data_IF_905131437055
#
_entry.id   IF_905131437055
#
_cell.length_a   1.000
_cell.length_b   1.000
_cell.length_c   1.000
_cell.angle_alpha   90.00
_cell.angle_beta   90.00
_cell.angle_gamma   90.00
#
_symmetry.space_group_name_H-M   'P 1'
#
loop_
_entity.id
_entity.type
_entity.pdbx_description
1 polymer ?
#
# COMPACT_ATOMS: atom_id res chain seq x y z
N UNK A 1 -30.08 61.47 -33.64
CA UNK A 1 -30.64 61.86 -32.57
C UNK A 1 -30.07 60.84 -31.40
N UNK A 2 -29.44 61.81 -30.32
CA UNK A 2 -30.40 62.40 -29.67
C UNK A 2 -31.07 61.63 -28.44
N UNK A 3 -30.86 61.51 -27.05
CA UNK A 3 -29.99 62.07 -26.51
C UNK A 3 -30.52 61.66 -25.05
N UNK A 4 -30.30 61.18 -23.33
CA UNK A 4 -29.25 62.12 -22.46
C UNK A 4 -28.72 60.82 -21.77
N UNK A 5 -27.79 62.08 -21.01
CA UNK A 5 -27.88 61.03 -19.16
C UNK A 5 -28.32 62.51 -18.38
N UNK A 6 -28.40 62.36 -17.16
CA UNK A 6 -27.70 62.74 -16.21
C UNK A 6 -27.35 61.46 -14.74
N UNK A 7 -26.22 61.21 -14.29
CA UNK A 7 -25.66 61.48 -13.13
C UNK A 7 -26.04 61.53 -11.86
N UNK A 8 -25.14 61.61 -10.87
CA UNK A 8 -24.94 61.27 -9.84
C UNK A 8 -25.32 62.08 -8.66
N UNK A 9 -25.20 61.94 -7.47
CA UNK A 9 -24.17 62.35 -6.16
C UNK A 9 -23.95 61.18 -4.99
N UNK A 10 -22.32 61.04 -4.36
CA UNK A 10 -22.40 61.26 -2.86
C UNK A 10 -22.73 61.70 -2.02
N UNK A 11 -22.67 61.61 -0.73
CA UNK A 11 -21.16 61.95 0.02
C UNK A 11 -20.90 61.31 1.35
N UNK A 12 -20.08 61.06 1.59
CA UNK A 12 -19.23 61.12 3.42
C UNK A 12 -19.51 60.10 4.29
N UNK A 13 -19.01 60.64 5.43
CA UNK A 13 -17.52 60.27 5.72
C UNK A 13 -17.53 59.47 7.01
N UNK A 14 -16.32 58.79 7.17
CA UNK A 14 -15.54 58.14 8.73
C UNK A 14 -15.91 58.04 9.81
N UNK A 15 -15.56 56.82 10.33
CA UNK A 15 -15.58 56.41 11.71
C UNK A 15 -14.72 55.27 11.80
N UNK A 16 -14.03 55.01 12.40
CA UNK A 16 -13.20 54.26 13.22
C UNK A 16 -12.97 54.40 15.04
N UNK A 17 -13.30 53.13 15.63
CA UNK A 17 -11.80 52.76 16.04
C UNK A 17 -11.17 51.19 15.99
N UNK A 18 -10.21 50.71 16.86
CA UNK A 18 -9.63 49.64 17.56
C UNK A 18 -10.41 48.17 17.75
N UNK A 19 -9.99 47.38 17.54
CA UNK A 19 -9.32 46.46 18.40
C UNK A 19 -8.96 45.07 17.93
N UNK A 20 -8.07 44.79 18.58
CA UNK A 20 -7.81 43.21 18.29
C UNK A 20 -6.65 42.75 19.56
N UNK A 21 -7.16 41.84 20.21
CA UNK A 21 -5.51 40.21 20.33
C UNK A 21 -6.80 39.27 20.07
N UNK A 22 -6.02 37.95 19.21
CA UNK A 22 -4.80 37.39 20.07
C UNK A 22 -4.36 36.24 19.09
N UNK A 23 -3.46 35.27 18.93
CA UNK A 23 -2.84 33.76 18.72
C UNK A 23 -2.42 33.27 19.86
N UNK A 24 -2.57 31.76 19.55
CA UNK A 24 -1.94 31.09 20.94
C UNK A 24 -0.83 30.63 20.60
N UNK A 25 0.12 30.65 21.44
CA UNK A 25 1.64 30.28 21.91
C UNK A 25 1.30 28.54 22.18
N UNK A 26 2.73 27.97 22.02
CA UNK A 26 3.22 26.70 22.69
C UNK A 26 2.88 26.21 24.10
N UNK A 27 3.00 25.56 24.60
CA UNK A 27 3.65 25.29 25.98
C UNK A 27 4.83 24.40 26.37
N UNK A 28 5.45 24.81 27.56
CA UNK A 28 6.58 24.36 28.16
C UNK A 28 6.90 24.55 29.30
N UNK A 29 6.96 23.65 29.96
CA UNK A 29 7.76 23.07 31.51
C UNK A 29 8.31 24.82 32.18
N UNK A 30 7.84 24.31 33.50
CA UNK A 30 8.06 25.20 34.78
C UNK A 30 9.36 24.82 35.34
N UNK A 31 9.90 25.44 35.67
CA UNK A 31 11.29 25.62 36.72
C UNK A 31 10.97 26.45 38.05
N UNK A 32 10.85 26.07 39.31
CA UNK A 32 10.53 27.48 40.58
C UNK A 32 12.03 27.90 40.92
N UNK A 33 12.10 29.20 41.37
CA UNK A 33 12.68 30.14 41.72
C UNK A 33 11.96 29.77 43.42
N UNK A 34 12.32 30.47 44.48
CA UNK A 34 13.98 31.38 44.92
C UNK A 34 14.11 31.33 46.73
N UNK A 35 14.97 31.84 47.25
CA UNK A 35 16.21 32.64 46.86
C UNK A 35 16.88 32.44 48.07
N UNK A 36 17.45 33.16 48.92
CA UNK A 36 18.67 33.08 49.88
C UNK A 36 18.45 33.94 51.14
N UNK A 37 19.40 33.31 52.57
CA UNK A 37 19.41 34.17 53.49
C UNK A 37 20.70 33.70 54.10
N UNK A 38 21.02 34.79 54.77
CA UNK A 38 22.39 34.15 55.51
C UNK A 38 22.64 34.94 57.36
N UNK A 39 23.59 34.25 57.91
CA UNK A 39 23.92 34.50 59.13
C UNK A 39 23.09 35.23 60.38
N UNK A 40 23.39 34.37 61.54
CA UNK A 40 23.73 35.24 62.95
C UNK A 40 24.28 34.66 63.67
N UNK A 41 24.66 34.70 64.79
CA UNK A 41 25.83 34.72 65.77
C UNK A 41 26.06 34.63 67.24
N UNK A 42 26.05 33.64 68.21
CA UNK A 42 26.27 33.85 69.92
C UNK A 42 26.15 32.55 70.21
N UNK A 43 27.06 32.28 70.99
CA UNK A 43 27.61 32.99 72.41
C UNK A 43 28.43 32.18 72.91
N UNK A 44 29.24 32.87 73.89
CA UNK A 44 30.47 32.13 74.74
C UNK A 44 29.63 31.14 75.90
N UNK A 45 30.60 30.48 77.08
CA UNK A 45 31.73 30.86 77.38
C UNK A 45 32.87 29.72 78.14
N UNK A 46 33.51 29.28 78.48
CA UNK A 46 34.57 28.92 79.62
C UNK A 46 34.19 28.17 80.38
N UNK A 47 35.15 26.76 80.61
CA UNK A 47 36.56 26.20 81.28
C UNK A 47 36.07 24.97 81.42
N UNK A 48 37.53 23.98 81.43
CA UNK A 48 38.55 24.09 81.86
C UNK A 48 39.50 23.46 80.90
N UNK A 49 39.98 22.03 82.31
CA UNK A 49 41.51 21.01 81.54
C UNK A 49 40.97 19.82 81.64
N UNK A 50 41.32 19.12 81.01
CA UNK A 50 41.96 17.76 81.37
C UNK A 50 42.83 16.94 79.34
N UNK A 51 44.07 16.56 79.83
CA UNK A 51 44.61 16.53 78.88
C UNK A 51 44.34 14.58 78.89
N UNK A 52 43.75 14.32 77.44
CA UNK A 52 43.72 12.79 77.05
C UNK A 52 44.46 12.93 75.26
N UNK A 53 45.71 11.97 75.62
CA UNK A 53 46.31 11.62 74.86
C UNK A 53 45.89 10.63 73.78
N UNK A 54 44.87 11.57 73.00
CA UNK A 54 44.16 10.47 71.67
C UNK A 54 45.04 10.00 70.60
N UNK A 55 45.08 9.03 70.65
CA UNK A 55 46.05 8.53 69.84
C UNK A 55 45.73 8.24 68.07
N UNK A 56 46.56 9.14 67.61
CA UNK A 56 45.56 9.35 66.03
C UNK A 56 46.19 8.28 65.47
N UNK A 57 44.84 7.26 65.27
CA UNK A 57 44.76 6.36 63.99
C UNK A 57 45.11 6.88 62.92
N UNK A 58 45.97 6.98 62.18
CA UNK A 58 45.95 7.65 60.66
C UNK A 58 44.78 6.51 59.72
N UNK A 59 43.74 6.60 59.80
CA UNK A 59 42.78 6.00 58.90
C UNK A 59 42.78 6.37 57.59
N UNK A 60 43.93 5.87 57.11
CA UNK A 60 44.01 5.97 55.05
C UNK A 60 42.79 5.35 54.88
N UNK A 61 41.51 6.03 54.23
CA UNK A 61 40.63 5.28 53.15
C UNK A 61 41.17 5.33 52.14
N UNK A 62 41.83 4.24 51.71
CA UNK A 62 41.86 3.99 50.29
C UNK A 62 40.62 4.23 49.48
N UNK A 63 41.28 5.24 48.85
CA UNK A 63 39.50 5.56 48.02
C UNK A 63 40.28 4.96 46.73
N UNK A 64 39.36 3.38 46.56
CA UNK A 64 39.10 2.46 45.21
C UNK A 64 38.02 3.24 44.65
N UNK A 65 38.85 4.22 43.56
CA UNK A 65 37.95 4.48 42.44
C UNK A 65 37.62 3.19 41.57
N UNK A 66 36.91 2.73 41.44
CA UNK A 66 35.93 1.36 41.11
C UNK A 66 35.92 2.45 39.35
N UNK A 67 36.60 2.25 38.79
CA UNK A 67 36.86 2.12 37.36
C UNK A 67 35.66 1.39 36.72
N UNK A 68 34.36 1.89 36.11
CA UNK A 68 33.40 1.14 35.55
C UNK A 68 34.17 0.19 34.28
N UNK A 69 33.93 -1.04 34.64
CA UNK A 69 34.75 -1.94 33.66
C UNK A 69 34.31 -1.69 32.16
N UNK A 70 35.46 -1.64 31.68
CA UNK A 70 35.81 -1.30 30.22
C UNK A 70 34.92 -2.58 29.05
N UNK A 71 33.78 -2.29 28.33
CA UNK A 71 33.36 -3.57 27.96
C UNK A 71 34.62 -4.32 26.72
N UNK A 72 34.42 -5.12 26.91
CA UNK A 72 34.89 -6.14 25.82
C UNK A 72 34.36 -5.61 24.46
N UNK A 73 34.52 -5.03 23.33
CA UNK A 73 34.48 -4.86 22.03
C UNK A 73 35.06 -4.96 21.02
N UNK A 74 34.55 -5.98 20.73
CA UNK A 74 35.60 -6.41 19.13
C UNK A 74 34.65 -5.83 17.88
N UNK A 75 35.30 -5.20 16.54
CA UNK A 75 34.76 -5.85 15.30
C UNK A 75 35.65 -5.99 14.20
N UNK A 76 35.16 -6.62 13.67
CA UNK A 76 35.17 -7.37 12.50
C UNK A 76 34.61 -6.61 10.98
N UNK A 77 35.34 -6.30 9.72
CA UNK A 77 34.86 -5.42 8.73
C UNK A 77 35.21 -6.57 7.39
N UNK A 78 35.46 -8.18 7.57
CA UNK A 78 36.21 -8.91 6.40
C UNK A 78 34.99 -9.61 5.68
N UNK A 79 35.04 -9.92 4.38
CA UNK A 79 33.56 -10.86 4.20
C UNK A 79 33.28 -11.54 4.52
N UNK A 80 34.63 -12.68 5.03
CA UNK A 80 34.19 -13.68 6.13
C UNK A 80 35.22 -14.10 6.81
N UNK A 81 34.60 -14.58 8.32
CA UNK A 81 35.89 -15.00 9.13
C UNK A 81 35.17 -15.78 10.29
N UNK A 82 35.95 -15.85 11.25
CA UNK A 82 35.49 -16.35 12.58
C UNK A 82 35.31 -15.75 13.67
N UNK A 83 34.05 -15.95 14.82
CA UNK A 83 34.07 -15.12 16.04
C UNK A 83 34.10 -16.18 16.95
N UNK A 84 35.64 -16.33 17.82
CA UNK A 84 35.39 -17.11 18.45
C UNK A 84 36.16 -16.51 19.67
N UNK A 85 35.71 -17.07 20.84
CA UNK A 85 35.04 -17.04 22.41
C UNK A 85 36.77 -16.37 22.67
N UNK A 86 37.56 -17.21 22.45
CA UNK A 86 39.51 -17.97 22.71
C UNK A 86 40.41 -16.94 22.29
N UNK A 87 39.38 -16.16 21.03
CA UNK A 87 41.20 -15.73 20.42
C UNK A 87 41.32 -13.78 21.41
N UNK A 88 40.39 -13.67 21.85
CA UNK A 88 40.05 -12.44 23.06
C UNK A 88 39.54 -12.80 24.27
N UNK A 89 40.72 -13.81 25.12
CA UNK A 89 40.41 -13.89 26.55
C UNK A 89 40.75 -12.94 27.24
N UNK A 90 39.63 -13.07 27.99
CA UNK A 90 38.88 -11.54 28.51
C UNK A 90 39.73 -11.48 30.28
N UNK A 91 39.96 -10.20 30.37
CA UNK A 91 40.42 -10.05 31.60
C UNK A 91 39.34 -9.28 32.55
N UNK A 92 39.14 -10.32 33.68
CA UNK A 92 38.04 -9.94 34.64
C UNK A 92 38.64 -8.73 35.40
N UNK A 93 38.33 -7.53 35.23
CA UNK A 93 38.58 -6.42 35.98
C UNK A 93 36.88 -6.08 37.36
N UNK A 94 36.01 -7.09 36.97
CA UNK A 94 34.64 -6.93 37.61
C UNK A 94 34.14 -7.93 37.52
N UNK A 95 33.14 -8.59 39.08
CA UNK A 95 32.49 -9.65 39.05
C UNK A 95 31.60 -10.41 37.95
N UNK A 96 31.09 -9.20 36.65
CA UNK A 96 30.61 -10.15 35.42
C UNK A 96 31.63 -9.09 34.26
N UNK A 97 31.56 -9.86 33.37
CA UNK A 97 32.01 -9.90 31.59
C UNK A 97 30.93 -9.57 31.20
N UNK A 98 31.03 -8.31 30.34
CA UNK A 98 30.29 -8.10 29.13
C UNK A 98 31.08 -7.99 27.73
N UNK A 99 30.79 -8.79 26.76
CA UNK A 99 31.34 -8.83 25.22
C UNK A 99 30.79 -8.14 24.24
N UNK A 100 30.66 -7.27 23.26
CA UNK A 100 30.46 -7.31 22.00
C UNK A 100 31.28 -7.54 20.95
N UNK A 101 30.74 -8.23 19.72
CA UNK A 101 31.59 -8.59 18.98
C UNK A 101 30.46 -8.03 17.44
N UNK A 102 30.89 -7.12 17.10
CA UNK A 102 30.16 -6.65 15.66
C UNK A 102 30.95 -6.98 14.35
N UNK A 103 30.24 -7.90 13.58
CA UNK A 103 30.49 -7.90 12.27
C UNK A 103 29.85 -6.63 11.50
N UNK A 104 30.68 -6.05 10.52
CA UNK A 104 30.57 -4.54 9.52
C UNK A 104 30.58 -5.14 8.26
N UNK A 105 29.85 -5.56 7.22
CA UNK A 105 30.25 -5.89 5.98
C UNK A 105 30.04 -4.57 5.25
N UNK A 106 30.29 -4.61 3.61
CA UNK A 106 29.87 -3.36 3.03
C UNK A 106 28.46 -3.07 2.48
N UNK A 107 28.23 -1.85 1.99
CA UNK A 107 26.58 -2.07 2.27
C UNK A 107 25.62 -2.87 0.81
N UNK A 108 24.79 -3.29 0.95
CA UNK A 108 24.21 -3.84 -0.06
C UNK A 108 24.26 -5.44 0.44
N UNK A 109 24.78 -5.40 1.25
CA UNK A 109 25.48 -7.19 1.59
C UNK A 109 25.13 -6.98 3.21
N UNK A 110 24.70 -8.35 4.11
CA UNK A 110 24.34 -8.65 5.68
C UNK A 110 25.15 -9.78 5.60
N UNK A 111 25.89 -9.85 7.22
CA UNK A 111 26.06 -11.08 7.95
C UNK A 111 25.37 -11.78 8.17
N UNK A 112 25.58 -13.41 7.40
CA UNK A 112 25.10 -14.83 7.37
C UNK A 112 25.76 -15.35 8.57
N UNK A 113 25.38 -15.52 10.20
CA UNK A 113 26.50 -16.35 10.92
C UNK A 113 25.78 -17.78 10.84
N UNK A 114 26.94 -18.25 10.71
CA UNK A 114 26.67 -19.97 11.28
C UNK A 114 27.41 -20.10 12.45
N UNK A 115 26.37 -21.17 13.08
CA UNK A 115 26.75 -21.57 14.79
C UNK A 115 27.61 -23.26 14.21
N UNK A 116 28.90 -22.72 14.20
CA UNK A 116 29.83 -24.03 14.36
C UNK A 116 30.05 -24.64 16.06
N UNK A 117 29.93 -23.93 16.99
CA UNK A 117 29.87 -24.63 18.74
C UNK A 117 29.43 -23.50 19.57
N UNK A 118 28.41 -23.88 20.30
CA UNK A 118 28.50 -23.70 21.39
C UNK A 118 28.01 -23.88 22.79
N UNK A 119 29.09 -23.58 23.61
CA UNK A 119 28.58 -24.84 25.02
C UNK A 119 28.82 -23.93 26.32
N UNK A 120 28.13 -22.75 26.86
CA UNK A 120 27.90 -22.37 27.74
C UNK A 120 27.69 -22.85 29.36
N UNK A 121 27.98 -22.25 29.95
CA UNK A 121 28.48 -22.35 31.87
C UNK A 121 27.03 -22.28 32.34
N UNK A 122 26.23 -22.36 33.34
CA UNK A 122 25.04 -22.31 33.71
C UNK A 122 25.37 -20.09 34.53
N UNK A 123 24.46 -19.77 33.50
CA UNK A 123 24.18 -18.42 33.84
C UNK A 123 24.65 -17.65 32.99
N UNK A 124 25.52 -18.01 31.94
CA UNK A 124 26.45 -17.46 31.02
C UNK A 124 25.00 -16.94 29.63
N UNK A 125 25.35 -15.81 29.08
CA UNK A 125 23.73 -15.39 28.46
C UNK A 125 24.44 -14.93 27.06
N UNK A 126 24.60 -15.87 25.40
CA UNK A 126 24.74 -15.41 24.60
C UNK A 126 23.49 -15.10 23.65
N UNK A 127 23.41 -14.11 22.71
CA UNK A 127 22.40 -13.29 22.06
C UNK A 127 22.63 -12.83 20.63
N UNK A 128 22.33 -13.25 19.69
CA UNK A 128 22.65 -12.66 18.38
C UNK A 128 21.68 -11.42 17.53
N UNK A 129 22.18 -10.10 17.80
CA UNK A 129 21.37 -9.23 17.58
C UNK A 129 21.44 -8.37 16.16
N UNK A 130 20.50 -8.45 15.37
CA UNK A 130 20.63 -7.26 14.17
C UNK A 130 20.48 -6.34 14.51
N UNK A 131 21.21 -5.47 14.20
CA UNK A 131 21.17 -3.79 14.57
C UNK A 131 20.55 -3.06 13.37
N UNK A 132 19.67 -2.08 13.53
CA UNK A 132 19.10 -1.23 12.13
C UNK A 132 19.29 0.29 13.42
N UNK A 133 19.84 1.31 12.95
CA UNK A 133 20.23 2.58 13.49
C UNK A 133 20.82 2.07 14.84
N UNK A 134 20.01 3.04 15.64
CA UNK A 134 20.41 2.81 17.57
C UNK A 134 19.53 1.55 17.87
N UNK A 135 18.40 0.96 16.92
CA UNK A 135 17.99 -0.19 17.51
C UNK A 135 18.72 -1.40 17.33
N UNK A 136 18.68 -2.80 18.15
CA UNK A 136 19.20 -3.80 18.08
C UNK A 136 18.06 -4.71 18.56
N UNK A 137 17.92 -5.71 17.57
CA UNK A 137 16.12 -6.34 17.52
C UNK A 137 17.27 -7.77 17.33
N UNK A 138 16.78 -8.73 18.92
CA UNK A 138 17.35 -10.10 19.24
C UNK A 138 16.93 -10.69 18.07
N UNK A 139 17.91 -11.42 17.40
CA UNK A 139 17.59 -12.66 16.31
C UNK A 139 17.20 -13.85 16.47
N UNK A 140 18.18 -14.21 17.71
CA UNK A 140 18.37 -15.26 18.36
C UNK A 140 18.93 -15.25 19.87
N UNK A 141 18.41 -16.47 20.81
CA UNK A 141 18.85 -15.97 21.89
C UNK A 141 19.66 -17.58 22.10
N UNK A 142 20.40 -18.32 23.25
CA UNK A 142 21.22 -18.80 23.95
C UNK A 142 20.58 -20.43 23.25
N UNK A 143 19.07 -20.61 23.64
CA UNK A 143 18.42 -21.55 23.44
C UNK A 143 17.92 -21.97 22.14
N UNK A 144 18.45 -20.95 21.15
CA UNK A 144 18.14 -21.29 19.64
C UNK A 144 19.77 -21.49 18.81
N UNK A 145 20.35 -21.31 19.22
CA UNK A 145 21.96 -21.51 19.09
C UNK A 145 22.64 -22.63 19.19
N UNK A 146 22.24 -23.66 18.48
CA UNK A 146 22.37 -24.63 18.05
C UNK A 146 23.31 -25.39 16.82
N UNK A 147 24.08 -25.99 16.93
CA UNK A 147 25.02 -26.41 15.72
C UNK A 147 24.40 -26.35 14.05
N UNK A 148 25.18 -25.88 13.46
CA UNK A 148 24.59 -25.84 12.15
C UNK A 148 23.79 -25.13 11.54
N UNK A 149 23.21 -23.95 13.07
CA UNK A 149 21.85 -23.25 12.73
C UNK A 149 22.62 -21.61 12.19
N UNK A 150 21.56 -21.05 11.48
CA UNK A 150 22.14 -19.75 10.40
C UNK A 150 21.05 -18.88 10.44
N UNK A 151 22.05 -17.79 11.15
CA UNK A 151 21.00 -16.73 11.12
C UNK A 151 21.63 -15.38 10.63
N UNK A 152 20.37 -14.47 9.56
CA UNK A 152 20.55 -13.73 8.70
C UNK A 152 20.76 -12.16 9.30
N UNK A 153 21.69 -11.54 9.39
CA UNK A 153 20.88 -10.09 9.39
C UNK A 153 19.78 -9.01 8.56
N UNK A 154 19.46 -8.25 9.17
CA UNK A 154 18.67 -7.31 8.41
C UNK A 154 19.31 -6.32 7.98
N UNK A 155 20.36 -6.01 8.16
CA UNK A 155 21.36 -5.05 7.34
C UNK A 155 22.75 -5.18 7.75
N UNK A 156 23.55 -4.73 6.71
CA UNK A 156 25.29 -4.66 6.90
C UNK A 156 25.74 -5.25 8.38
N UNK A 157 25.19 -4.74 9.48
CA UNK A 157 25.64 -5.18 10.66
C UNK A 157 25.02 -5.81 11.30
N UNK A 158 25.64 -7.09 12.13
CA UNK A 158 24.81 -8.09 13.39
C UNK A 158 26.11 -7.92 14.46
N UNK A 159 25.15 -7.75 15.50
CA UNK A 159 26.25 -7.71 16.73
C UNK A 159 25.88 -8.83 17.73
N UNK A 160 27.02 -9.66 18.07
CA UNK A 160 26.77 -11.21 18.76
C UNK A 160 27.40 -10.40 20.35
N UNK A 161 26.05 -10.68 21.64
CA UNK A 161 26.02 -10.47 22.50
C UNK A 161 26.76 -11.52 24.06
N UNK A 162 27.52 -11.38 24.20
CA UNK A 162 27.99 -12.46 25.10
C UNK A 162 28.10 -11.65 26.44
N UNK A 163 27.56 -12.76 27.85
CA UNK A 163 27.44 -11.99 29.06
C UNK A 163 28.40 -13.26 29.86
N UNK A 164 29.20 -13.42 30.53
CA UNK A 164 29.54 -14.35 31.52
C UNK A 164 30.11 -13.74 33.07
N UNK A 165 29.17 -14.78 34.17
CA UNK A 165 29.76 -14.44 35.82
C UNK A 165 31.19 -15.12 35.88
N UNK A 166 31.34 -15.11 37.38
CA UNK A 166 32.63 -15.34 37.65
C UNK A 166 32.81 -16.94 38.42
N UNK A 167 32.85 -17.74 37.53
CA UNK A 167 32.94 -19.19 37.52
C UNK A 167 33.82 -19.83 36.89
N UNK A 168 35.03 -20.62 37.59
CA UNK A 168 35.78 -21.61 37.37
C UNK A 168 36.13 -22.00 35.77
N UNK A 169 34.98 -22.12 35.00
CA UNK A 169 34.87 -22.23 33.55
C UNK A 169 34.25 -21.75 32.85
N UNK A 170 34.72 -20.82 32.04
CA UNK A 170 33.95 -19.88 30.94
C UNK A 170 33.18 -20.81 29.98
N UNK A 171 32.57 -20.47 29.57
CA UNK A 171 32.31 -20.93 28.22
C UNK A 171 32.57 -20.88 27.30
N UNK A 172 32.37 -21.48 26.17
CA UNK A 172 33.38 -21.55 24.58
C UNK A 172 32.08 -21.49 23.67
N UNK A 173 32.50 -20.37 22.61
CA UNK A 173 31.49 -20.35 21.44
C UNK A 173 32.41 -20.05 19.98
N UNK A 174 31.88 -20.73 18.95
CA UNK A 174 32.59 -20.88 17.53
C UNK A 174 31.72 -20.04 16.73
N UNK A 175 31.25 -19.00 15.62
CA UNK A 175 30.37 -19.06 14.94
C UNK A 175 31.05 -18.47 13.53
N UNK A 176 31.09 -18.93 12.23
CA UNK A 176 31.69 -18.57 11.06
C UNK A 176 30.56 -17.76 10.81
N UNK A 177 31.15 -16.19 9.98
CA UNK A 177 30.47 -15.63 9.34
C UNK A 177 30.78 -15.23 8.66
N UNK A 178 29.75 -14.81 7.15
CA UNK A 178 29.80 -14.92 5.78
C UNK A 178 28.71 -13.84 4.97
N UNK A 179 30.00 -12.53 4.60
CA UNK A 179 28.48 -11.39 3.72
C UNK A 179 27.49 -12.44 2.23
N UNK A 180 26.85 -12.03 3.03
CA UNK A 180 25.41 -12.29 1.88
C UNK A 180 24.61 -11.30 1.12
N UNK A 181 24.43 -11.64 0.14
CA UNK A 181 23.85 -10.16 -0.58
C UNK A 181 22.59 -9.95 0.25
N UNK A 182 22.07 -8.86 0.57
CA UNK A 182 20.40 -7.94 1.09
C UNK A 182 19.68 -8.07 -0.35
N UNK A 183 18.69 -7.92 -0.02
CA UNK A 183 17.40 -7.26 -1.04
C UNK A 183 16.66 -6.65 -0.29
N UNK A 184 16.48 -5.43 -1.04
CA UNK A 184 15.07 -4.86 -0.96
C UNK A 184 13.63 -5.85 -1.07
N UNK A 185 12.34 -5.02 0.17
CA UNK A 185 11.60 -5.92 0.65
C UNK A 185 10.45 -5.61 -0.75
N UNK A 186 9.51 -7.36 -1.21
CA UNK A 186 9.22 -7.39 -2.40
C UNK A 186 8.06 -6.30 -2.30
N UNK A 187 8.08 -5.33 -3.28
CA UNK A 187 7.25 -4.27 -3.20
C UNK A 187 5.83 -4.84 -3.27
N UNK A 188 4.53 -3.75 -3.29
CA UNK A 188 3.24 -4.09 -2.55
C UNK A 188 2.54 -3.94 -4.12
N UNK A 189 1.69 -4.76 -4.84
CA UNK A 189 0.97 -4.63 -5.69
C UNK A 189 0.23 -3.38 -5.32
N UNK A 190 -0.18 -2.33 -6.65
CA UNK A 190 -1.26 -1.42 -6.13
C UNK A 190 -2.34 -1.05 -6.29
N UNK A 191 -3.58 -1.29 -5.54
CA UNK A 191 -4.72 -1.44 -5.62
C UNK A 191 -5.36 -1.05 -7.20
N UNK A 192 -5.72 -1.54 -8.25
CA UNK A 192 -6.26 -1.76 -9.28
C UNK A 192 -4.92 -1.27 -10.28
N UNK A 193 -3.87 -2.29 -9.64
CA UNK A 193 -2.60 -2.07 -11.19
C UNK A 193 -1.75 -3.29 -10.62
N UNK A 194 -0.52 -3.66 -11.12
CA UNK A 194 0.38 -4.43 -11.22
C UNK A 194 1.62 -3.96 -11.10
N UNK A 195 2.95 -5.07 -10.45
CA UNK A 195 4.37 -4.41 -10.29
C UNK A 195 4.73 -5.38 -10.93
N UNK A 196 6.05 -5.37 -11.67
CA UNK A 196 6.53 -6.38 -12.84
C UNK A 196 8.74 -6.02 -12.01
N UNK A 197 8.21 -6.69 -10.84
CA UNK A 197 9.58 -7.01 -9.99
C UNK A 197 10.75 -7.44 -11.24
N UNK A 198 11.80 -6.87 -11.54
CA UNK A 198 12.65 -7.11 -12.45
C UNK A 198 13.74 -8.11 -11.09
N UNK A 199 14.93 -7.16 -10.61
CA UNK A 199 14.77 -7.83 -9.18
C UNK A 199 15.41 -6.88 -8.11
N UNK A 200 15.85 -7.80 -6.97
CA UNK A 200 15.13 -7.08 -5.65
C UNK A 200 16.64 -6.90 -4.98
N UNK A 201 17.89 -6.90 -5.46
CA UNK A 201 19.51 -7.34 -5.37
C UNK A 201 19.45 -5.18 -5.34
N UNK A 202 20.07 -4.67 -4.93
CA UNK A 202 20.68 -3.45 -5.00
C UNK A 202 21.21 -3.05 -6.53
N UNK A 203 20.38 -1.88 -6.86
CA UNK A 203 20.47 -1.62 -8.69
C UNK A 203 19.79 -2.40 -9.28
N UNK A 204 18.53 -3.16 -8.50
CA UNK A 204 17.72 -3.81 -9.45
C UNK A 204 16.32 -3.21 -9.37
N UNK A 205 15.60 -3.51 -10.23
CA UNK A 205 14.20 -2.64 -10.30
C UNK A 205 12.88 -3.19 -10.30
N UNK A 206 11.59 -2.51 -10.06
CA UNK A 206 10.42 -2.70 -9.80
C UNK A 206 9.66 -1.47 -10.79
N UNK A 207 8.98 -2.17 -11.94
CA UNK A 207 8.02 -1.43 -12.67
C UNK A 207 6.52 -1.74 -12.77
N UNK A 208 5.77 -0.44 -12.13
CA UNK A 208 4.29 -0.38 -11.73
C UNK A 208 3.70 -0.10 -13.26
N UNK A 209 2.50 -0.43 -13.11
CA UNK A 209 1.42 -0.28 -14.20
C UNK A 209 0.19 -0.08 -13.55
N UNK A 210 -0.74 0.87 -14.12
CA UNK A 210 -2.37 0.69 -13.68
C UNK A 210 -3.03 0.13 -14.40
N UNK A 211 -4.09 -0.44 -14.24
CA UNK A 211 -5.18 -1.07 -14.93
C UNK A 211 -6.01 0.34 -15.81
N UNK A 212 -6.52 0.00 -17.19
CA UNK A 212 -7.09 1.12 -18.08
C UNK A 212 -8.06 1.94 -17.31
N UNK A 213 -8.20 3.43 -17.57
CA UNK A 213 -8.85 3.82 -16.84
C UNK A 213 -8.30 4.66 -15.44
N UNK A 214 -7.31 4.15 -14.54
CA UNK A 214 -6.41 4.45 -13.70
C UNK A 214 -5.21 5.32 -14.47
N UNK A 215 -4.75 6.25 -13.43
CA UNK A 215 -3.50 7.38 -13.70
C UNK A 215 -2.37 6.54 -12.40
N UNK A 216 -1.26 6.31 -12.42
CA UNK A 216 -0.40 6.34 -11.68
C UNK A 216 0.37 7.42 -11.23
N UNK A 217 -0.14 7.87 -9.68
CA UNK A 217 0.71 8.75 -8.68
C UNK A 217 1.69 7.91 -8.10
N UNK A 218 2.90 8.79 -8.42
CA UNK A 218 4.19 8.13 -8.05
C UNK A 218 5.39 8.19 -9.02
N UNK A 219 6.26 7.27 -8.88
CA UNK A 219 7.24 6.58 -9.61
C UNK A 219 6.79 5.44 -10.27
N UNK A 220 7.15 5.83 -11.97
CA UNK A 220 6.80 4.60 -12.11
C UNK A 220 7.74 3.46 -12.39
N UNK A 221 9.13 3.50 -11.97
CA UNK A 221 9.68 2.46 -11.83
C UNK A 221 10.65 3.09 -10.39
N UNK A 222 10.75 2.19 -9.52
CA UNK A 222 11.44 2.52 -8.38
C UNK A 222 13.13 1.24 -8.94
N UNK A 223 13.53 1.77 -7.71
CA UNK A 223 15.16 1.39 -8.30
C UNK A 223 15.76 0.93 -6.54
N UNK A 224 16.19 -0.51 -6.67
CA UNK A 224 16.53 -0.75 -4.92
C UNK A 224 17.94 -0.02 -4.34
N UNK A 225 17.80 0.48 -3.67
CA UNK A 225 19.15 1.31 -3.20
C UNK A 225 19.98 0.49 -2.52
N UNK A 226 21.42 1.19 -2.70
CA UNK A 226 22.65 0.21 -2.01
C UNK A 226 22.67 1.04 -0.63
N UNK A 227 22.45 0.33 0.69
CA UNK A 227 22.25 1.13 1.74
C UNK A 227 22.88 -0.13 3.18
N UNK A 228 23.33 0.02 4.03
CA UNK A 228 22.83 -0.67 5.42
C UNK A 228 22.01 -1.63 5.03
N UNK A 229 20.74 -1.38 4.91
CA UNK A 229 19.59 -1.37 4.62
C UNK A 229 18.76 -1.16 3.10
N UNK A 230 18.97 -2.54 2.47
CA UNK A 230 18.44 -1.74 1.20
C UNK A 230 16.85 -1.38 1.20
N UNK A 231 16.70 -0.37 0.16
CA UNK A 231 15.33 0.36 0.27
C UNK A 231 14.90 0.92 -1.22
N UNK A 232 13.48 0.76 -1.71
CA UNK A 232 13.21 1.81 -2.45
C UNK A 232 13.75 2.91 -2.77
N UNK A 233 13.93 3.36 -3.89
CA UNK A 233 13.85 4.82 -4.37
C UNK A 233 13.33 6.08 -3.90
N UNK A 234 11.72 5.46 -3.85
CA UNK A 234 10.66 6.59 -3.20
C UNK A 234 9.65 5.00 -2.98
N UNK A 235 8.53 5.53 -2.12
CA UNK A 235 7.51 4.79 -1.51
C UNK A 235 6.69 4.26 -2.80
N UNK A 236 6.07 3.25 -3.04
CA UNK A 236 5.19 2.69 -3.62
C UNK A 236 3.96 3.58 -4.23
N UNK A 237 4.24 3.57 -5.85
CA UNK A 237 3.08 4.75 -6.00
C UNK A 237 1.65 4.14 -6.24
N UNK A 238 0.50 5.18 -6.35
CA UNK A 238 -0.64 4.31 -6.52
C UNK A 238 -1.58 4.90 -7.51
N UNK A 239 -2.76 3.86 -7.64
CA UNK A 239 -3.14 4.05 -8.94
C UNK A 239 -4.24 4.72 -8.48
N UNK A 240 -4.71 5.63 -9.52
CA UNK A 240 -5.93 6.88 -9.14
C UNK A 240 -6.74 6.56 -10.34
N UNK A 241 -8.08 6.95 -10.09
CA UNK A 241 -9.12 7.43 -11.03
C UNK A 241 -9.40 8.89 -11.48
N UNK A 242 -9.06 9.33 -12.31
CA UNK A 242 -8.91 11.05 -12.54
C UNK A 242 -10.45 11.41 -12.69
N UNK A 243 -10.72 12.89 -12.09
CA UNK A 243 -11.90 13.32 -12.24
C UNK A 243 -11.85 14.19 -13.59
N UNK A 244 -12.00 13.23 -14.00
CA UNK A 244 -12.48 14.22 -16.22
C UNK A 244 -11.19 13.98 -17.00
N UNK A 245 -11.01 14.31 -17.67
CA UNK A 245 -9.97 14.31 -18.76
C UNK A 245 -10.16 14.75 -19.91
N UNK A 246 -9.07 14.15 -21.12
CA UNK A 246 -9.44 14.30 -22.14
C UNK A 246 -8.59 13.43 -23.40
N UNK A 247 -9.19 12.63 -23.66
CA UNK A 247 -8.40 11.40 -24.52
C UNK A 247 -8.62 11.33 -26.40
N UNK A 248 -7.80 11.59 -26.91
CA UNK A 248 -7.70 11.93 -28.32
C UNK A 248 -7.18 10.64 -29.17
N UNK A 249 -7.41 10.54 -30.33
CA UNK A 249 -7.21 9.06 -30.65
C UNK A 249 -7.91 8.39 -29.98
N UNK A 250 -8.58 8.20 -29.25
CA UNK A 250 -9.06 7.12 -28.44
C UNK A 250 -9.48 5.78 -29.40
N UNK A 251 -8.97 4.26 -28.82
CA UNK A 251 -9.09 3.23 -29.40
C UNK A 251 -9.78 2.80 -27.99
N UNK A 252 -9.58 2.47 -27.21
CA UNK A 252 -10.31 1.52 -26.25
C UNK A 252 -9.55 2.21 -24.35
N UNK A 253 -10.83 2.13 -23.56
CA UNK A 253 -10.77 2.74 -22.14
C UNK A 253 -11.51 2.32 -21.11
N UNK A 254 -11.56 2.97 -20.41
CA UNK A 254 -12.68 3.32 -19.10
C UNK A 254 -12.63 4.58 -19.16
N UNK A 255 -14.05 4.97 -18.65
CA UNK A 255 -14.43 6.08 -17.55
C UNK A 255 -14.44 5.70 -16.10
N UNK A 256 -13.88 5.88 -15.40
CA UNK A 256 -14.17 5.17 -13.54
C UNK A 256 -14.79 6.47 -12.60
N UNK A 257 -16.07 6.04 -11.69
CA UNK A 257 -15.91 7.21 -10.36
C UNK A 257 -14.32 7.15 -9.86
N UNK A 258 -14.19 8.48 -9.57
CA UNK A 258 -13.16 9.36 -8.75
C UNK A 258 -12.41 8.42 -7.85
N UNK A 259 -11.30 8.59 -7.60
CA UNK A 259 -10.80 8.03 -6.44
C UNK A 259 -10.43 9.01 -5.00
N UNK A 260 -10.30 10.05 -5.66
CA UNK A 260 -10.70 11.37 -4.76
C UNK A 260 -11.60 12.03 -4.23
N UNK A 261 -11.51 12.75 -2.93
CA UNK A 261 -13.05 13.50 -2.60
C UNK A 261 -13.29 14.34 -3.30
N UNK A 262 -14.00 15.25 -3.41
CA UNK A 262 -14.37 16.54 -4.10
C UNK A 262 -13.50 17.59 -3.77
N UNK A 263 -13.63 18.77 -3.92
CA UNK A 263 -12.96 20.07 -4.02
C UNK A 263 -13.11 20.08 -2.01
N UNK A 264 -12.61 21.08 -1.43
CA UNK A 264 -12.95 21.72 -0.16
C UNK A 264 -14.24 21.63 0.44
N UNK A 265 -14.89 21.96 -0.41
CA UNK A 265 -16.92 21.80 0.12
C UNK A 265 -17.35 20.81 -0.22
N UNK A 266 -16.47 19.76 -0.36
CA UNK A 266 -16.72 18.11 -0.75
C UNK A 266 -17.75 18.08 -2.15
N UNK A 267 -18.52 19.21 -3.06
CA UNK A 267 -18.48 19.27 -4.45
C UNK A 267 -17.76 18.40 -5.26
N UNK A 268 -18.32 17.98 -6.25
CA UNK A 268 -17.21 17.30 -7.28
C UNK A 268 -18.01 17.46 -8.56
N UNK A 269 -16.74 17.85 -9.70
CA UNK A 269 -17.52 17.92 -11.08
C UNK A 269 -16.59 17.25 -11.96
N UNK A 270 -16.62 16.33 -12.24
CA UNK A 270 -16.14 15.67 -13.22
C UNK A 270 -16.25 15.95 -14.95
N UNK A 271 -15.81 16.00 -16.14
CA UNK A 271 -16.03 15.90 -17.17
C UNK A 271 -14.76 15.32 -17.96
N UNK A 272 -15.22 14.36 -18.70
CA UNK A 272 -14.21 13.70 -19.77
C UNK A 272 -15.13 13.78 -20.95
N UNK A 273 -13.46 13.68 -21.87
CA UNK A 273 -13.93 14.34 -22.94
C UNK A 273 -13.04 13.21 -24.08
N UNK A 274 -13.73 12.60 -24.59
CA UNK A 274 -13.33 11.06 -25.60
C UNK A 274 -13.22 11.46 -26.93
N UNK A 275 -12.25 11.60 -27.81
CA UNK A 275 -12.42 11.70 -29.47
C UNK A 275 -11.45 10.48 -30.36
N UNK A 276 -12.60 9.66 -30.40
CA UNK A 276 -11.73 9.16 -31.61
C UNK A 276 -11.28 9.35 -33.38
N UNK A 277 -10.77 8.73 -34.04
CA UNK A 277 -10.06 9.08 -35.21
C UNK A 277 -11.10 9.06 -35.98
N UNK A 278 -11.24 10.39 -36.83
CA UNK A 278 -12.22 10.74 -37.89
C UNK A 278 -12.62 9.81 -38.97
N UNK A 279 -13.75 9.40 -38.41
CA UNK A 279 -14.78 8.40 -39.74
C UNK A 279 -15.45 7.12 -38.43
N UNK A 280 -14.79 6.98 -37.29
CA UNK A 280 -15.38 5.83 -36.56
C UNK A 280 -16.79 6.69 -35.56
N UNK A 281 -17.43 5.62 -35.00
CA UNK A 281 -17.95 5.96 -33.21
C UNK A 281 -17.56 5.51 -32.54
N UNK A 282 -17.69 5.74 -31.44
CA UNK A 282 -18.01 5.42 -29.81
C UNK A 282 -18.72 4.65 -29.43
N UNK A 283 -18.33 3.18 -29.37
CA UNK A 283 -20.22 2.34 -28.23
C UNK A 283 -19.14 3.25 -26.52
N UNK A 284 -20.37 2.89 -25.54
CA UNK A 284 -19.82 2.83 -24.12
C UNK A 284 -20.97 1.89 -23.86
N UNK A 285 -20.03 0.83 -23.06
CA UNK A 285 -20.65 -0.35 -22.49
C UNK A 285 -20.63 0.42 -20.52
N UNK A 286 -21.58 -0.09 -19.94
CA UNK A 286 -21.54 0.62 -18.26
C UNK A 286 -21.57 -0.92 -17.72
N UNK A 287 -20.63 -1.26 -17.19
CA UNK A 287 -20.28 -2.63 -16.41
C UNK A 287 -20.50 -2.08 -14.58
N UNK A 288 -20.26 -1.04 -14.50
CA UNK A 288 -21.40 -0.74 -12.86
C UNK A 288 -21.80 0.68 -13.42
N UNK A 289 -23.45 0.89 -12.86
CA UNK A 289 -23.68 2.51 -12.73
C UNK A 289 -24.40 2.52 -11.05
N UNK A 290 -23.85 2.73 -10.13
CA UNK A 290 -24.61 3.41 -9.22
C UNK A 290 -24.41 4.51 -8.80
N UNK A 291 -25.53 5.30 -8.56
CA UNK A 291 -25.79 6.86 -8.47
C UNK A 291 -25.93 7.23 -7.00
N UNK A 292 -25.63 7.94 -6.14
CA UNK A 292 -26.07 8.19 -4.68
C UNK A 292 -27.45 9.24 -5.85
N UNK A 293 -28.31 9.37 -4.81
CA UNK A 293 -29.65 9.92 -4.86
C UNK A 293 -29.86 11.67 -5.46
N UNK A 294 -28.51 12.32 -5.15
CA UNK A 294 -28.34 13.59 -6.06
C UNK A 294 -27.27 13.81 -6.80
N UNK A 295 -26.27 12.76 -6.89
CA UNK A 295 -25.17 12.49 -7.62
C UNK A 295 -26.31 12.75 -9.59
N UNK A 296 -25.42 13.34 -10.47
CA UNK A 296 -26.08 13.37 -11.49
C UNK A 296 -24.95 12.79 -12.55
N UNK A 297 -25.25 11.73 -13.75
CA UNK A 297 -24.37 12.13 -14.77
C UNK A 297 -25.21 12.23 -15.86
N UNK A 298 -24.40 12.90 -17.23
CA UNK A 298 -25.08 13.10 -18.30
C UNK A 298 -23.78 12.48 -19.16
N UNK A 299 -24.69 12.05 -20.28
CA UNK A 299 -23.92 11.81 -21.46
C UNK A 299 -24.31 12.47 -22.76
N UNK A 300 -23.18 13.20 -23.87
CA UNK A 300 -23.45 13.62 -24.93
C UNK A 300 -22.98 12.97 -26.11
N UNK A 301 -23.28 13.40 -27.42
CA UNK A 301 -23.09 12.56 -28.56
C UNK A 301 -21.94 13.94 -29.22
N UNK A 302 -20.50 14.03 -28.80
CA UNK A 302 -19.80 15.08 -29.09
C UNK A 302 -19.32 16.23 -27.55
N UNK A 303 -18.39 16.42 -28.07
CA UNK A 303 -17.43 17.48 -26.93
C UNK A 303 -18.07 18.86 -26.24
N UNK A 304 -19.23 18.83 -26.99
CA UNK A 304 -20.16 19.84 -25.96
C UNK A 304 -21.16 19.74 -25.25
N UNK A 305 -21.62 20.32 -24.13
CA UNK A 305 -22.92 20.37 -23.67
C UNK A 305 -24.10 21.07 -24.41
N UNK A 306 -23.74 21.05 -25.32
CA UNK A 306 -25.18 21.19 -26.71
C UNK A 306 -25.34 20.33 -27.91
N UNK A 307 -24.38 19.38 -27.58
CA UNK A 307 -24.81 18.15 -28.48
C UNK A 307 -25.84 17.56 -28.00
N UNK A 308 -26.23 16.46 -28.98
CA UNK A 308 -27.69 15.44 -28.36
C UNK A 308 -27.11 14.63 -26.76
N UNK A 309 -28.13 14.83 -25.99
CA UNK A 309 -27.74 13.86 -24.93
C UNK A 309 -28.17 12.48 -25.04
N UNK A 310 -27.27 11.39 -25.04
CA UNK A 310 -27.54 10.27 -24.99
C UNK A 310 -28.18 9.92 -23.63
N UNK A 311 -27.61 10.60 -22.34
CA UNK A 311 -28.44 9.72 -21.07
C UNK A 311 -28.38 11.09 -20.14
N UNK A 312 -29.38 10.83 -19.23
CA UNK A 312 -29.80 11.96 -18.37
C UNK A 312 -29.51 11.28 -16.90
N UNK A 313 -29.25 10.96 -15.68
CA UNK A 313 -29.47 10.31 -14.60
C UNK A 313 -31.17 11.07 -14.57
N UNK A 314 -31.13 12.10 -14.61
CA UNK A 314 -32.83 12.66 -14.03
C UNK A 314 -34.01 12.28 -14.81
N UNK A 315 -33.55 11.67 -15.99
CA UNK A 315 -34.80 11.16 -17.06
C UNK A 315 -34.97 9.49 -17.16
N UNK A 316 -34.00 9.05 -17.30
CA UNK A 316 -33.94 7.39 -16.74
C UNK A 316 -32.87 6.92 -15.94
N UNK A 317 -33.54 6.36 -14.82
CA UNK A 317 -32.54 5.52 -13.69
C UNK A 317 -31.50 4.85 -14.59
N UNK A 318 -32.16 3.78 -15.37
CA UNK A 318 -30.82 2.71 -15.76
C UNK A 318 -30.61 3.35 -17.37
N UNK A 319 -29.44 2.70 -17.51
CA UNK A 319 -29.29 2.80 -18.74
C UNK A 319 -29.82 1.54 -19.79
N UNK A 320 -29.51 2.04 -21.38
CA UNK A 320 -30.01 0.78 -21.71
C UNK A 320 -28.97 -0.33 -22.07
N UNK A 321 -29.36 -1.25 -22.06
CA UNK A 321 -28.42 -2.54 -22.03
C UNK A 321 -27.39 -2.63 -22.99
N UNK A 322 -28.22 -2.49 -24.42
CA UNK A 322 -26.73 -2.13 -25.34
C UNK A 322 -25.64 -1.38 -25.18
N UNK A 323 -26.20 -0.62 -23.98
CA UNK A 323 -24.93 0.73 -23.74
C UNK A 323 -25.74 1.80 -24.30
N UNK A 324 -24.49 3.03 -24.64
CA UNK A 324 -25.02 3.96 -25.01
C UNK A 324 -24.05 4.45 -26.58
N UNK A 325 -24.03 5.14 -27.51
CA UNK A 325 -23.84 4.89 -28.89
C UNK A 325 -23.85 6.20 -29.55
N UNK A 326 -22.31 6.90 -29.71
CA UNK A 326 -22.49 8.42 -30.22
C UNK A 326 -22.52 8.58 -31.92
N UNK A 327 -23.22 9.58 -32.14
CA UNK A 327 -23.36 9.49 -33.68
C UNK A 327 -22.22 10.33 -34.33
N UNK A 328 -20.91 10.81 -33.80
CA UNK A 328 -19.77 11.36 -34.34
C UNK A 328 -18.75 10.36 -33.76
N UNK A 329 -17.63 10.90 -33.83
CA UNK A 329 -16.13 10.27 -33.12
C UNK A 329 -16.21 10.68 -31.97
N UNK A 330 -16.76 11.34 -31.12
CA UNK A 330 -16.87 12.32 -29.86
C UNK A 330 -18.06 11.95 -28.82
N UNK A 331 -17.63 11.63 -27.46
CA UNK A 331 -18.41 12.06 -26.38
C UNK A 331 -17.80 12.68 -25.41
N UNK A 332 -19.02 13.18 -24.62
CA UNK A 332 -18.54 13.81 -23.26
C UNK A 332 -19.37 13.16 -22.02
N UNK A 333 -18.80 13.32 -21.27
CA UNK A 333 -19.56 12.82 -19.90
C UNK A 333 -19.21 13.88 -18.83
N UNK A 334 -20.52 14.29 -18.32
CA UNK A 334 -20.55 14.85 -17.18
C UNK A 334 -20.91 13.96 -15.71
N UNK A 335 -19.97 14.00 -14.96
CA UNK A 335 -20.43 13.81 -13.21
C UNK A 335 -20.63 14.64 -12.68
N UNK A 336 -22.02 14.83 -11.50
CA UNK A 336 -21.65 15.91 -10.45
C UNK A 336 -22.27 15.35 -9.43
N UNK A 337 -21.68 15.74 -8.42
CA UNK A 337 -21.55 15.12 -6.67
C UNK A 337 -21.71 16.01 -5.84
N UNK A 338 -22.64 16.03 -5.07
CA UNK A 338 -22.75 17.25 -3.52
C UNK A 338 -21.74 16.65 -2.28
N UNK A 339 -21.22 15.36 -2.46
CA UNK A 339 -20.67 14.60 -1.09
C UNK A 339 -19.19 14.31 -1.60
N UNK A 340 -18.58 14.76 -0.52
CA UNK A 340 -17.47 14.60 -0.03
C UNK A 340 -16.45 12.86 -0.13
N UNK A 341 -17.33 12.06 -0.68
CA UNK A 341 -16.97 11.02 -0.72
C UNK A 341 -17.63 10.39 -1.60
N UNK A 342 -16.72 9.32 -2.33
CA UNK A 342 -17.22 8.55 -3.62
C UNK A 342 -18.32 7.36 -2.90
N UNK A 343 -19.60 8.17 -2.95
CA UNK A 343 -20.99 7.14 -2.47
C UNK A 343 -21.02 6.62 -4.27
N UNK A 344 -21.40 7.40 -4.87
CA UNK A 344 -21.33 7.03 -6.66
C UNK A 344 -20.34 5.80 -6.90
N UNK A 345 -20.33 4.82 -7.29
CA UNK A 345 -19.53 3.73 -8.08
C UNK A 345 -20.29 3.71 -9.45
N UNK A 346 -19.18 4.10 -10.71
CA UNK A 346 -19.10 3.54 -11.85
C UNK A 346 -18.18 3.13 -12.72
N UNK A 347 -18.30 2.57 -13.62
CA UNK A 347 -16.97 2.13 -14.78
C UNK A 347 -17.81 1.71 -16.05
N UNK A 348 -17.39 2.71 -16.92
CA UNK A 348 -17.85 2.29 -18.25
C UNK A 348 -16.39 2.52 -19.26
N UNK A 349 -16.85 0.89 -19.69
CA UNK A 349 -15.71 0.40 -21.14
C UNK A 349 -16.24 1.44 -22.38
N UNK A 350 -15.11 2.18 -22.70
CA UNK A 350 -15.78 2.73 -24.42
C UNK A 350 -14.58 2.25 -25.22
N UNK A 351 -15.22 1.99 -26.42
CA UNK A 351 -14.77 1.97 -27.76
C UNK A 351 -14.92 2.46 -28.91
N UNK A 352 -13.95 2.34 -29.89
CA UNK A 352 -14.39 2.97 -31.25
C UNK A 352 -14.00 2.26 -32.44
N UNK A 353 -14.82 2.31 -33.36
CA UNK A 353 -14.90 1.29 -34.43
C UNK A 353 -15.65 1.78 -35.59
N UNK A 354 -15.57 1.78 -36.86
CA UNK A 354 -15.58 1.89 -38.02
C UNK A 354 -16.60 1.92 -38.60
N UNK A 355 -17.68 2.99 -39.32
CA UNK A 355 -18.75 2.96 -39.71
C UNK A 355 -19.11 1.95 -40.74
N UNK A 356 -20.38 1.33 -40.35
CA UNK A 356 -20.58 -0.02 -41.78
C UNK A 356 -20.08 -1.35 -40.92
N UNK A 357 -19.65 -1.21 -39.79
CA UNK A 357 -19.79 -2.88 -38.86
C UNK A 357 -20.23 -2.83 -37.54
N UNK A 358 -20.42 -3.95 -36.82
CA UNK A 358 -21.26 -3.56 -35.50
C UNK A 358 -19.71 -3.76 -34.47
N UNK A 359 -20.33 -2.70 -33.39
CA UNK A 359 -19.23 -2.68 -32.34
C UNK A 359 -18.59 -4.27 -31.44
N UNK A 360 -17.31 -4.03 -31.11
CA UNK A 360 -16.92 -6.06 -30.33
C UNK A 360 -18.32 -5.97 -29.06
N UNK A 361 -18.75 -6.97 -29.13
CA UNK A 361 -19.84 -7.24 -27.46
C UNK A 361 -18.90 -7.35 -26.25
N UNK A 362 -19.32 -7.19 -25.60
CA UNK A 362 -18.84 -7.70 -23.97
C UNK A 362 -19.98 -7.89 -23.47
N UNK A 363 -19.10 -9.27 -22.53
CA UNK A 363 -19.54 -10.14 -21.71
C UNK A 363 -18.77 -9.82 -19.79
N UNK A 364 -19.40 -9.79 -19.05
CA UNK A 364 -18.42 -9.86 -17.83
C UNK A 364 -19.07 -11.36 -17.49
N UNK A 365 -17.58 -11.63 -16.64
CA UNK A 365 -17.63 -13.38 -16.24
C UNK A 365 -18.03 -14.71 -17.66
N UNK A 366 -17.83 -14.14 -19.00
CA UNK A 366 -18.17 -15.00 -19.51
C UNK A 366 -17.22 -14.77 -21.03
N UNK A 367 -17.48 -15.35 -22.05
CA UNK A 367 -16.11 -15.44 -23.19
C UNK A 367 -17.24 -15.60 -24.50
N UNK A 368 -16.87 -15.04 -25.54
CA UNK A 368 -17.73 -15.22 -27.01
C UNK A 368 -16.76 -15.64 -28.27
N UNK A 369 -17.36 -16.36 -29.24
CA UNK A 369 -17.06 -16.67 -30.02
C UNK A 369 -17.53 -15.89 -31.47
N UNK A 370 -17.05 -15.20 -32.17
CA UNK A 370 -17.67 -15.13 -33.61
C UNK A 370 -17.66 -15.41 -35.03
N UNK A 371 -18.47 -15.45 -36.01
CA UNK A 371 -17.91 -16.33 -36.84
C UNK A 371 -17.23 -15.36 -37.98
N UNK A 372 -17.49 -13.73 -38.18
CA UNK A 372 -16.40 -12.82 -38.52
C UNK A 372 -15.80 -11.74 -37.88
N UNK A 373 -14.54 -11.92 -37.26
CA UNK A 373 -13.71 -11.04 -36.12
C UNK A 373 -13.77 -9.14 -36.84
N UNK A 374 -14.48 -9.27 -37.99
CA UNK A 374 -14.65 -7.78 -39.02
C UNK A 374 -15.70 -7.31 -38.50
N UNK A 375 -16.40 -7.86 -37.58
CA UNK A 375 -17.98 -7.80 -37.13
C UNK A 375 -19.31 -6.91 -38.26
N UNK A 376 -19.10 -7.15 -39.64
CA UNK A 376 -19.81 -7.12 -40.23
C UNK A 376 -21.62 -7.35 -40.38
N UNK A 377 -22.08 -7.06 -41.17
CA UNK A 377 -23.51 -7.05 -41.14
C UNK A 377 -23.59 -8.44 -41.88
N UNK A 378 -24.43 -9.68 -41.07
CA UNK A 378 -24.68 -10.85 -40.96
C UNK A 378 -23.41 -11.89 -39.92
N UNK A 379 -22.48 -11.04 -39.57
CA UNK A 379 -21.77 -11.48 -38.46
C UNK A 379 -22.72 -12.46 -37.12
N UNK A 380 -22.61 -13.37 -36.92
CA UNK A 380 -22.91 -14.11 -35.57
C UNK A 380 -21.97 -14.28 -34.55
N UNK A 381 -22.63 -14.00 -33.29
CA UNK A 381 -21.77 -13.92 -32.03
C UNK A 381 -22.53 -14.80 -30.81
N UNK A 382 -21.79 -16.13 -30.62
CA UNK A 382 -22.27 -16.92 -29.51
C UNK A 382 -21.70 -16.69 -27.99
N UNK A 383 -22.42 -16.50 -27.03
CA UNK A 383 -21.93 -16.43 -26.19
C UNK A 383 -21.60 -17.70 -24.83
N UNK A 384 -20.71 -17.68 -23.96
CA UNK A 384 -20.61 -18.52 -23.21
C UNK A 384 -19.83 -17.95 -21.76
N UNK A 385 -20.22 -18.53 -20.34
CA UNK A 385 -20.24 -18.00 -18.99
C UNK A 385 -19.16 -18.85 -18.78
N UNK A 386 -17.99 -18.02 -17.45
CA UNK A 386 -17.27 -18.71 -17.53
C UNK A 386 -17.33 -19.85 -16.00
N UNK A 387 -16.42 -20.43 -15.93
CA UNK A 387 -16.71 -21.82 -14.97
C UNK A 387 -17.12 -21.37 -13.42
N UNK A 388 -18.31 -21.58 -12.90
CA UNK A 388 -18.97 -21.35 -11.90
C UNK A 388 -20.33 -20.14 -11.89
N UNK A 389 -20.40 -19.73 -13.04
CA UNK A 389 -21.29 -18.83 -13.81
C UNK A 389 -22.20 -19.61 -14.86
N UNK A 390 -23.49 -19.10 -15.41
CA UNK A 390 -24.51 -19.43 -15.27
C UNK A 390 -24.99 -18.37 -16.59
N UNK A 391 -25.33 -18.53 -17.93
CA UNK A 391 -26.44 -17.07 -18.35
C UNK A 391 -28.09 -17.32 -17.86
N UNK A 392 -28.22 -16.04 -17.00
CA UNK A 392 -29.42 -15.75 -16.42
C UNK A 392 -30.34 -15.29 -17.17
N UNK A 393 -30.06 -13.72 -18.12
CA UNK A 393 -30.64 -12.92 -18.83
C UNK A 393 -29.89 -12.91 -20.14
N UNK A 394 -30.91 -12.66 -21.06
CA UNK A 394 -29.95 -12.28 -22.79
C UNK A 394 -30.21 -13.46 -23.58
N UNK A 395 -29.92 -13.73 -24.96
CA UNK A 395 -29.91 -14.61 -25.47
C UNK A 395 -28.42 -15.11 -25.96
N UNK A 396 -28.60 -16.06 -26.13
CA UNK A 396 -27.33 -16.97 -26.01
C UNK A 396 -26.29 -16.41 -27.24
N UNK A 397 -26.91 -15.86 -28.53
CA UNK A 397 -25.74 -15.44 -30.02
C UNK A 397 -26.98 -14.55 -30.53
N UNK A 398 -26.09 -13.59 -30.68
CA UNK A 398 -26.49 -12.26 -31.68
C UNK A 398 -26.42 -11.96 -32.82
N UNK A 399 -26.49 -11.51 -33.78
CA UNK A 399 -26.80 -11.18 -35.27
C UNK A 399 -26.52 -9.70 -35.47
N UNK A 400 -25.53 -9.06 -36.33
CA UNK A 400 -25.32 -8.19 -36.32
C UNK A 400 -25.78 -7.58 -38.06
N UNK A 401 -27.16 -6.73 -37.70
CA UNK A 401 -28.54 -6.32 -38.69
C UNK A 401 -28.21 -5.28 -38.99
N UNK A 402 -29.05 -4.67 -40.23
CA UNK A 402 -29.53 -3.46 -40.68
C UNK A 402 -27.80 -3.35 -41.55
N UNK A 403 -28.39 -2.74 -43.25
CA UNK A 403 -27.22 -2.55 -44.21
C UNK A 403 -27.14 -1.21 -44.13
N UNK A 404 -27.45 -0.57 -43.70
CA UNK A 404 -27.32 1.07 -43.46
C UNK A 404 -26.75 1.88 -42.37
N UNK A 405 -26.89 1.56 -41.18
CA UNK A 405 -26.54 1.99 -39.71
C UNK A 405 -26.74 0.35 -38.97
N UNK A 406 -25.36 -0.35 -38.90
CA UNK A 406 -25.33 -1.99 -38.31
C UNK A 406 -25.56 -1.88 -36.54
N UNK A 407 -26.14 -2.61 -36.58
CA UNK A 407 -26.07 -2.59 -34.69
C UNK A 407 -26.90 -4.16 -34.64
N UNK A 408 -26.23 -4.64 -33.49
CA UNK A 408 -26.63 -6.13 -32.93
C UNK A 408 -28.32 -6.52 -32.78
N UNK A 409 -28.81 -7.35 -33.33
CA UNK A 409 -30.23 -7.36 -33.51
C UNK A 409 -30.93 -7.93 -31.97
N UNK A 410 -30.05 -7.65 -30.86
CA UNK A 410 -30.68 -8.32 -29.46
C UNK A 410 -29.75 -8.04 -28.93
N UNK A 411 -29.00 -7.71 -27.20
CA UNK A 411 -28.25 -7.25 -26.19
C UNK A 411 -27.43 -8.70 -26.15
N UNK A 412 -26.43 -7.85 -25.50
CA UNK A 412 -25.31 -9.35 -24.25
C UNK A 412 -26.36 -9.64 -23.53
N UNK A 413 -25.86 -11.02 -23.33
CA UNK A 413 -26.18 -11.99 -21.68
C UNK A 413 -25.64 -11.72 -20.35
N UNK A 414 -26.10 -11.88 -19.29
CA UNK A 414 -25.70 -11.13 -18.11
C UNK A 414 -24.90 -12.88 -17.63
N UNK A 415 -23.68 -13.25 -17.30
CA UNK A 415 -23.27 -14.18 -16.76
C UNK A 415 -23.45 -13.80 -14.91
N UNK A 416 -23.88 -15.00 -14.29
CA UNK A 416 -23.84 -14.45 -12.57
C UNK A 416 -23.63 -15.69 -11.88
N UNK A 417 -23.25 -15.78 -10.77
CA UNK A 417 -22.73 -16.82 -10.23
C UNK A 417 -24.04 -17.47 -9.07
N UNK A 418 -24.31 -18.52 -9.78
CA UNK A 418 -25.03 -19.50 -8.48
C UNK A 418 -25.66 -19.84 -7.75
N UNK A 419 -26.78 -19.39 -7.06
CA UNK A 419 -27.28 -19.88 -5.99
C UNK A 419 -26.89 -21.12 -5.32
N UNK A 420 -26.51 -22.17 -5.10
CA UNK A 420 -26.51 -23.51 -5.20
C UNK A 420 -26.95 -24.07 -6.31
N UNK A 421 -27.11 -25.68 -6.44
CA UNK A 421 -26.87 -26.53 -7.64
C UNK A 421 -26.77 -27.88 -7.59
N UNK A 422 -26.66 -29.08 -8.68
CA UNK A 422 -25.75 -30.26 -8.30
C UNK A 422 -24.77 -29.98 -9.24
N UNK A 423 -23.61 -30.64 -9.01
CA UNK A 423 -22.19 -30.36 -9.53
C UNK A 423 -21.72 -31.54 -10.17
N UNK A 424 -21.33 -32.32 -11.15
CA UNK A 424 -21.05 -33.94 -11.27
C UNK A 424 -19.53 -33.90 -12.53
N UNK A 425 -19.39 -32.76 -12.56
CA UNK A 425 -18.01 -32.11 -13.58
C UNK A 425 -16.50 -33.29 -12.23
N UNK A 426 -15.55 -33.76 -13.01
CA UNK A 426 -14.19 -34.10 -12.67
C UNK A 426 -13.94 -32.89 -11.73
N UNK A 427 -13.90 -31.72 -12.01
CA UNK A 427 -13.31 -30.66 -11.33
C UNK A 427 -14.01 -29.33 -11.83
N UNK A 428 -14.44 -28.41 -10.80
CA UNK A 428 -15.38 -26.88 -11.28
C UNK A 428 -15.15 -25.72 -10.23
N UNK A 429 -15.67 -24.98 -10.20
CA UNK A 429 -15.54 -23.78 -9.21
C UNK A 429 -17.05 -24.12 -8.38
N UNK A 430 -17.06 -23.25 -6.85
CA UNK A 430 -18.32 -22.74 -6.37
C UNK A 430 -17.94 -21.26 -6.33
N UNK A 431 -18.88 -20.40 -6.34
CA UNK A 431 -18.99 -19.08 -6.15
C UNK A 431 -19.66 -18.72 -5.41
N UNK A 432 -19.78 -17.77 -4.44
CA UNK A 432 -20.75 -17.23 -3.47
C UNK A 432 -21.72 -16.13 -4.70
N UNK A 433 -23.50 -15.98 -4.61
CA UNK A 433 -24.14 -15.10 -5.25
C UNK A 433 -23.37 -14.04 -5.22
N UNK A 434 -23.82 -13.40 -6.81
CA UNK A 434 -22.84 -12.58 -7.52
C UNK A 434 -21.50 -12.25 -6.94
N UNK A 435 -20.83 -13.10 -7.23
CA UNK A 435 -19.28 -13.23 -7.29
C UNK A 435 -19.16 -12.63 -8.71
N UNK A 436 -17.93 -11.50 -8.38
CA UNK A 436 -17.25 -10.97 -7.18
C UNK A 436 -17.66 -10.03 -6.26
N UNK A 437 -18.68 -9.32 -7.13
CA UNK A 437 -19.72 -8.50 -6.12
C UNK A 437 -20.73 -9.31 -4.73
N UNK A 438 -21.06 -8.13 -3.87
CA UNK A 438 -21.83 -9.05 -2.48
C UNK A 438 -22.90 -9.31 -2.85
N UNK A 439 -22.68 -10.94 -2.21
CA UNK A 439 -23.99 -11.92 -2.14
C UNK A 439 -25.08 -10.68 -1.17
N UNK A 440 -26.51 -11.19 -1.82
CA UNK A 440 -27.86 -10.32 -0.90
C UNK A 440 -28.20 -11.24 0.22
N UNK A 441 -28.59 -10.45 1.03
CA UNK A 441 -29.00 -10.73 2.32
C UNK A 441 -30.28 -11.68 2.40
N UNK A 442 -30.32 -12.83 2.70
CA UNK A 442 -31.66 -13.69 2.96
C UNK A 442 -31.46 -15.32 1.98
N UNK A 443 -30.69 -14.82 1.39
CA UNK A 443 -30.46 -16.68 0.35
C UNK A 443 -29.58 -17.59 1.20
N UNK A 444 -30.43 -19.00 0.71
CA UNK A 444 -30.06 -19.96 1.54
C UNK A 444 -29.71 -20.66 0.67
N UNK A 445 -28.14 -21.04 0.31
CA UNK A 445 -27.83 -21.81 -1.10
C UNK A 445 -26.98 -23.28 -0.69
N UNK A 446 -27.39 -23.76 -1.80
CA UNK A 446 -26.76 -25.19 -1.54
C UNK A 446 -26.86 -26.26 -2.56
N UNK A 447 -25.08 -26.27 -2.55
CA UNK A 447 -24.26 -26.87 -3.63
C UNK A 447 -24.23 -28.20 -3.61
N UNK A 448 -24.81 -29.08 -3.94
CA UNK A 448 -24.36 -30.50 -4.06
C UNK A 448 -23.42 -30.98 -4.86
N UNK A 449 -22.22 -31.80 -4.54
CA UNK A 449 -20.97 -32.07 -5.45
C UNK A 449 -21.13 -33.68 -5.18
N UNK A 450 -21.32 -34.22 -6.74
CA UNK A 450 -21.77 -35.49 -7.29
C UNK A 450 -20.29 -36.23 -7.56
N UNK A 451 -19.39 -37.08 -7.35
CA UNK A 451 -18.46 -37.58 -7.81
C UNK A 451 -18.29 -39.43 -7.77
N UNK A 452 -18.23 -40.00 -8.79
CA UNK A 452 -17.82 -41.62 -8.66
C UNK A 452 -17.40 -42.21 -7.83
N UNK A 453 -17.77 -43.65 -7.57
CA UNK A 453 -17.79 -43.92 -6.26
C UNK A 453 -16.54 -44.19 -5.75
N UNK A 454 -14.88 -44.09 -6.60
CA UNK A 454 -13.63 -44.55 -6.45
C UNK A 454 -13.21 -43.19 -5.96
N UNK A 455 -14.06 -41.64 -6.03
CA UNK A 455 -13.57 -40.64 -5.69
C UNK A 455 -14.01 -39.91 -4.91
N UNK A 456 -13.05 -39.12 -4.24
CA UNK A 456 -13.11 -38.38 -3.13
C UNK A 456 -13.19 -36.67 -3.60
N UNK A 457 -13.86 -35.80 -2.45
CA UNK A 457 -13.92 -34.31 -2.98
C UNK A 457 -12.67 -33.76 -2.48
N UNK A 458 -12.35 -33.11 -3.08
CA UNK A 458 -11.02 -32.07 -2.28
C UNK A 458 -11.57 -30.52 -2.80
N UNK A 459 -11.58 -29.67 -1.47
CA UNK A 459 -11.82 -28.39 -1.77
C UNK A 459 -10.41 -27.94 -1.34
N UNK A 460 -10.32 -26.78 -2.78
CA UNK A 460 -9.58 -25.34 -2.35
C UNK A 460 -10.22 -24.25 -2.01
N UNK A 461 -9.77 -23.39 -1.01
CA UNK A 461 -10.78 -22.53 -0.59
C UNK A 461 -10.04 -21.10 -0.77
N UNK A 462 -9.85 -19.80 -1.63
CA UNK A 462 -9.85 -19.26 -1.75
C UNK A 462 -10.62 -17.86 -1.06
N UNK A 463 -9.78 -16.59 -0.58
CA UNK A 463 -10.57 -15.45 0.50
C UNK A 463 -9.59 -14.56 -0.63
#
# INVERSE_FOLDING_TARGET
>A
MAHTLPQRPDPGEAAAPDDAPEAPPEDASPMTLMDKGENELTGSASEESQETTTSTIITTTVITTEQAPAPCSVSFSDPEGYIDSSDYPPLPLSSFLECMYNVTVYTGYGVELQVKSVNLSDGELLSIRGVDGPTLTVLANQTLLVEGQVIRSPTNTISVYFRTFQDDVLGTFQLHYQAFMLSCNFPRRPDYGDVTVMDLHPGGAAHFHCHLGYELQGAKTLTCMNASKPHWSSEEPVCSAPCGGAVHNATIGRVLSPSYPGNTNGSQFCVWTIEAPEGQKLHLHFERLSLHEKDRMMVYSGLINKSAPLYDSLQTENVPFEGLLSEGNSIRIEFTSDQARAASAFNIRFEAFEKGHCYEPYIQNGNFTTSDPTYNIGTTVEFTCDPGHSLEQGPAIIECINVRDPYWNDTEPLCRAMCGGELSAVAGVVLSPNWPEPYVEGEDCIWKIHVGEEKRIFLDIQL
#
